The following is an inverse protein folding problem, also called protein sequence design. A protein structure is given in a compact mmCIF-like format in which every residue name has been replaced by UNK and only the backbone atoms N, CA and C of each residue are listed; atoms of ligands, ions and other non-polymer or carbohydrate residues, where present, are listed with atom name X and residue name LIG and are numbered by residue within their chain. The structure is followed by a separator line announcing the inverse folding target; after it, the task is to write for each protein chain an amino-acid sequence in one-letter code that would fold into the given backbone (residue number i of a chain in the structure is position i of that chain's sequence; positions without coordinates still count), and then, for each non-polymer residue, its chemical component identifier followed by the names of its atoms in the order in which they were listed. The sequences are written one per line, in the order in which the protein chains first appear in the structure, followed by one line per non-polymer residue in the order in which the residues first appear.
data_IF_892677660149
#
_entry.id   IF_892677660149
#
_cell.length_a   1.000
_cell.length_b   1.000
_cell.length_c   1.000
_cell.angle_alpha   90.00
_cell.angle_beta   90.00
_cell.angle_gamma   90.00
#
_symmetry.space_group_name_H-M   'P 1'
#
loop_
_entity.id
_entity.type
_entity.pdbx_description
1 polymer ?
#
# COMPACT_ATOMS: atom_id res chain seq x y z
N UNK A 1 -18.15 -26.04 -5.32
CA UNK A 1 -16.94 -25.69 -5.85
C UNK A 1 -16.24 -24.91 -4.96
N UNK A 2 -15.05 -24.32 -4.37
CA UNK A 2 -14.51 -23.02 -3.76
C UNK A 2 -14.00 -22.45 -4.95
N UNK A 3 -14.41 -21.22 -4.65
CA UNK A 3 -13.91 -20.48 -5.80
C UNK A 3 -12.85 -19.72 -5.30
N UNK A 4 -12.00 -19.86 -6.52
CA UNK A 4 -10.43 -19.05 -6.57
C UNK A 4 -10.22 -18.08 -5.96
N UNK A 5 -10.96 -17.03 -5.27
CA UNK A 5 -11.22 -15.81 -4.98
C UNK A 5 -9.50 -15.23 -3.98
N UNK A 6 -8.48 -15.69 -3.47
CA UNK A 6 -7.79 -15.33 -3.31
C UNK A 6 -6.74 -14.46 -4.47
N UNK A 7 -6.81 -15.26 -5.24
CA UNK A 7 -5.77 -14.81 -6.70
C UNK A 7 -6.17 -13.64 -7.40
N UNK A 8 -7.88 -13.64 -7.84
CA UNK A 8 -8.62 -12.62 -8.36
C UNK A 8 -8.59 -10.84 -6.94
N UNK A 9 -8.27 -10.89 -6.33
CA UNK A 9 -8.10 -9.72 -5.24
C UNK A 9 -6.78 -9.41 -5.55
N UNK A 10 -5.80 -9.95 -5.63
CA UNK A 10 -4.40 -9.72 -5.87
C UNK A 10 -4.38 -9.35 -6.92
N UNK A 11 -4.71 -9.80 -8.02
CA UNK A 11 -4.63 -9.84 -9.62
C UNK A 11 -5.48 -8.39 -9.51
N UNK A 12 -6.18 -8.09 -8.83
CA UNK A 12 -7.16 -6.87 -8.94
C UNK A 12 -5.94 -5.88 -8.55
N UNK A 13 -5.66 -5.73 -7.59
CA UNK A 13 -4.81 -5.34 -6.59
C UNK A 13 -3.63 -5.17 -7.60
N UNK A 14 -2.62 -5.60 -8.20
CA UNK A 14 -1.59 -5.64 -9.15
C UNK A 14 -2.35 -4.96 -10.39
N UNK A 15 -3.71 -4.82 -11.06
CA UNK A 15 -3.82 -4.41 -12.30
C UNK A 15 -3.95 -3.26 -12.36
N UNK A 16 -4.65 -2.58 -11.02
CA UNK A 16 -5.41 -1.55 -10.16
C UNK A 16 -3.98 -0.30 -9.84
N UNK A 17 -2.86 -1.61 -9.63
CA UNK A 17 -1.73 -0.59 -8.83
C UNK A 17 -0.86 -0.33 -10.95
N UNK A 18 -0.93 -1.33 -11.84
CA UNK A 18 -0.38 -1.48 -12.74
C UNK A 18 -0.80 -0.17 -13.66
N UNK A 19 -2.22 0.59 -13.81
CA UNK A 19 -2.56 1.38 -14.99
C UNK A 19 -2.01 2.82 -14.17
N UNK A 20 -2.34 3.15 -13.17
CA UNK A 20 -2.54 4.55 -12.48
C UNK A 20 -0.87 5.02 -11.93
N UNK A 21 -0.13 3.57 -11.08
CA UNK A 21 0.88 3.92 -10.99
C UNK A 21 1.97 3.93 -12.24
N UNK A 22 1.55 3.12 -12.85
CA UNK A 22 2.47 2.87 -14.40
C UNK A 22 2.51 4.39 -15.08
N UNK A 23 1.31 5.26 -14.96
CA UNK A 23 1.21 6.26 -15.36
C UNK A 23 1.89 7.22 -14.32
N UNK A 24 1.94 7.64 -13.82
CA UNK A 24 2.51 8.38 -12.66
C UNK A 24 4.03 7.77 -12.81
N UNK A 25 4.54 6.94 -12.51
CA UNK A 25 5.82 5.77 -12.32
C UNK A 25 7.11 6.29 -13.54
N UNK A 26 5.76 6.42 -14.80
CA UNK A 26 6.81 6.24 -16.55
C UNK A 26 6.73 7.74 -16.34
N UNK A 27 5.63 8.82 -15.90
CA UNK A 27 6.25 9.99 -16.00
C UNK A 27 7.44 10.67 -15.66
N UNK A 28 7.55 10.01 -14.06
CA UNK A 28 8.82 10.32 -13.23
C UNK A 28 9.92 9.86 -13.80
N UNK A 29 9.41 8.62 -14.47
CA UNK A 29 10.84 7.86 -14.67
C UNK A 29 11.46 8.58 -15.79
N UNK A 30 10.44 8.75 -16.83
CA UNK A 30 11.11 9.73 -17.91
C UNK A 30 11.48 11.18 -17.71
N UNK A 31 11.21 11.65 -16.56
CA UNK A 31 11.50 13.28 -16.27
C UNK A 31 12.88 13.00 -15.86
N UNK A 32 13.33 12.38 -15.07
CA UNK A 32 14.63 11.78 -14.32
C UNK A 32 15.35 11.15 -15.77
N UNK A 33 15.05 10.07 -16.42
CA UNK A 33 15.78 9.95 -17.11
C UNK A 33 16.42 10.85 -18.68
N UNK A 34 15.75 11.95 -18.82
CA UNK A 34 15.72 13.14 -19.39
C UNK A 34 16.61 13.93 -18.45
N UNK A 35 16.58 13.94 -17.38
CA UNK A 35 17.09 15.31 -16.96
C UNK A 35 16.48 16.38 -16.63
N UNK A 36 14.81 16.63 -16.77
CA UNK A 36 13.75 17.56 -16.71
C UNK A 36 13.85 18.02 -15.71
N UNK A 37 13.79 19.41 -15.50
CA UNK A 37 13.24 19.80 -14.32
C UNK A 37 11.87 19.61 -14.21
N UNK A 38 11.31 18.83 -13.02
CA UNK A 38 10.09 18.43 -12.69
C UNK A 38 9.58 19.62 -11.82
N UNK A 39 8.16 19.83 -12.30
CA UNK A 39 7.47 20.63 -11.76
C UNK A 39 6.59 20.34 -9.97
N UNK A 40 7.24 20.79 -8.89
CA UNK A 40 7.12 20.20 -8.12
C UNK A 40 5.55 20.14 -7.39
N UNK A 41 4.80 20.93 -8.00
CA UNK A 41 3.13 21.23 -7.52
C UNK A 41 2.77 19.96 -8.31
N UNK A 42 3.00 19.69 -9.56
CA UNK A 42 2.77 18.96 -10.23
C UNK A 42 2.49 17.35 -9.65
N UNK A 43 3.89 17.32 -9.23
CA UNK A 43 4.68 15.54 -8.68
C UNK A 43 3.42 15.57 -7.60
N UNK A 44 3.61 16.75 -6.77
CA UNK A 44 2.69 16.37 -5.11
C UNK A 44 1.50 16.43 -5.49
N UNK A 45 0.77 17.18 -7.08
CA UNK A 45 -0.71 16.51 -6.51
C UNK A 45 -0.84 15.35 -7.65
N UNK A 46 0.00 14.71 -8.26
CA UNK A 46 -0.30 13.18 -8.94
C UNK A 46 0.21 12.26 -7.72
N UNK A 47 0.85 12.25 -6.96
CA UNK A 47 1.26 11.77 -5.68
C UNK A 47 0.09 11.76 -4.98
N UNK A 48 -0.69 12.57 -4.32
CA UNK A 48 -2.03 12.76 -3.41
C UNK A 48 -2.70 11.97 -4.65
N UNK A 49 -3.31 12.23 -5.15
CA UNK A 49 -4.33 11.11 -6.51
C UNK A 49 -3.86 10.30 -6.15
N UNK A 50 -2.71 9.53 -6.45
CA UNK A 50 -2.26 7.99 -6.61
C UNK A 50 -1.89 7.74 -5.23
N UNK A 51 -2.09 8.44 -3.69
CA UNK A 51 -2.38 7.86 -2.61
C UNK A 51 -3.48 7.48 -2.37
N UNK A 52 -4.16 8.30 -2.59
CA UNK A 52 -6.24 8.36 -2.37
C UNK A 52 -6.35 7.41 -3.08
N UNK A 53 -6.32 7.19 -4.86
CA UNK A 53 -6.88 6.15 -5.36
C UNK A 53 -6.17 4.65 -4.71
N UNK A 54 -4.53 4.27 -3.93
CA UNK A 54 -4.73 3.20 -3.40
C UNK A 54 -5.82 2.98 -1.88
N UNK A 55 -5.84 3.99 -1.45
CA UNK A 55 -6.73 3.81 0.04
C UNK A 55 -8.04 3.44 -0.39
N UNK A 56 -8.94 3.99 -1.37
CA UNK A 56 -9.92 3.85 -1.88
C UNK A 56 -9.89 2.18 -2.59
N UNK A 57 -9.48 2.37 -3.35
CA UNK A 57 -9.37 0.70 -3.71
C UNK A 57 -9.50 -0.29 -2.64
N UNK A 58 -8.80 -0.28 -1.37
CA UNK A 58 -8.55 -1.06 -0.53
C UNK A 58 -9.35 -1.03 0.65
N UNK A 59 -10.36 0.00 0.58
CA UNK A 59 -11.52 0.34 0.99
C UNK A 59 -12.49 -0.54 0.48
N UNK A 60 -12.82 -0.46 -1.50
CA UNK A 60 -13.74 -1.03 -2.27
C UNK A 60 -13.29 -2.85 -1.83
N UNK A 61 -12.04 -3.29 -1.62
CA UNK A 61 -11.72 -4.29 -1.91
C UNK A 61 -12.30 -5.09 -0.19
N UNK A 62 -12.55 -4.06 1.16
CA UNK A 62 -13.12 -4.93 2.21
C UNK A 62 -14.67 -4.68 1.88
N UNK A 63 -15.50 -3.88 1.00
CA UNK A 63 -16.92 -4.39 0.59
C UNK A 63 -16.92 -4.86 -0.39
N UNK A 64 -15.97 -5.90 -0.88
CA UNK A 64 -15.85 -6.74 -1.63
C UNK A 64 -16.21 -7.94 -0.89
N UNK A 65 -15.49 -7.91 -0.03
CA UNK A 65 -14.84 -8.70 0.54
C UNK A 65 -15.79 -9.55 1.63
N UNK A 66 -16.93 -8.01 2.73
CA UNK A 66 -17.86 -7.93 3.51
C UNK A 66 -19.25 -7.96 2.38
N UNK A 67 -19.22 -8.15 1.75
CA UNK A 67 -20.79 -7.14 1.25
C UNK A 67 -21.29 -6.57 1.49
N UNK A 68 -20.77 -5.40 2.21
CA UNK A 68 -21.27 -4.26 2.52
C UNK A 68 -20.84 -3.15 2.25
N UNK A 69 -21.45 -2.51 1.88
CA UNK A 69 -20.99 -0.82 1.63
C UNK A 69 -20.84 -0.12 3.39
N UNK A 70 -19.53 0.32 2.34
CA UNK A 70 -18.64 1.68 3.98
C UNK A 70 -19.06 2.86 3.40
N UNK A 71 -18.92 3.76 4.54
CA UNK A 71 -19.26 5.29 4.36
C UNK A 71 -17.92 5.30 4.07
N UNK A 72 -17.51 6.66 2.79
CA UNK A 72 -16.51 7.14 2.13
C UNK A 72 -15.83 7.69 3.59
N UNK A 73 -14.71 8.01 3.45
CA UNK A 73 -14.04 8.83 4.34
C UNK A 73 -14.06 10.48 4.42
N UNK A 74 -13.67 11.07 5.49
CA UNK A 74 -13.85 12.69 4.94
C UNK A 74 -12.46 12.93 4.42
N UNK A 75 -12.50 14.36 4.01
CA UNK A 75 -11.45 14.59 3.36
C UNK A 75 -10.27 14.81 4.22
N UNK A 76 -10.05 15.07 5.54
CA UNK A 76 -9.49 14.75 6.77
C UNK A 76 -9.09 13.91 6.58
N UNK A 77 -9.28 12.45 6.70
CA UNK A 77 -8.96 11.26 6.97
C UNK A 77 -8.59 10.99 6.01
N UNK A 78 -8.24 11.66 4.64
CA UNK A 78 -7.47 11.15 3.30
C UNK A 78 -6.36 11.87 3.38
N UNK A 79 -6.37 13.20 3.83
CA UNK A 79 -5.53 13.57 3.51
C UNK A 79 -4.73 13.33 4.83
N UNK A 80 -4.94 12.80 6.13
CA UNK A 80 -3.97 12.45 7.25
C UNK A 80 -3.06 10.98 6.82
N UNK A 81 -4.32 10.26 6.20
CA UNK A 81 -3.10 9.14 5.45
C UNK A 81 -2.05 9.87 4.66
N UNK A 82 -2.61 10.68 3.84
CA UNK A 82 -1.52 10.78 2.25
C UNK A 82 -0.58 11.83 2.67
N UNK A 83 -0.74 12.26 3.73
CA UNK A 83 0.63 13.30 4.40
C UNK A 83 1.36 12.72 5.45
N UNK A 84 0.86 11.24 6.06
CA UNK A 84 2.15 10.77 6.58
C UNK A 84 3.09 10.66 6.74
N UNK A 85 3.89 10.93 7.68
CA UNK A 85 5.30 10.87 7.52
C UNK A 85 6.11 10.20 7.75
N UNK A 86 6.72 8.98 7.44
CA UNK A 86 8.23 8.32 7.05
C UNK A 86 9.16 8.77 7.43
N UNK A 87 9.93 8.37 8.55
CA UNK A 87 10.98 9.19 8.75
C UNK A 87 11.24 10.41 8.67
N UNK A 88 10.19 11.67 8.95
CA UNK A 88 9.85 13.02 8.90
C UNK A 88 9.77 13.40 7.12
N UNK A 89 9.48 12.55 6.75
CA UNK A 89 9.08 12.98 5.09
C UNK A 89 7.67 12.37 4.74
N UNK A 90 6.97 12.69 3.80
CA UNK A 90 5.82 13.12 3.13
C UNK A 90 6.75 11.85 1.95
N UNK A 91 5.27 11.37 1.44
CA UNK A 91 5.88 10.45 0.11
C UNK A 91 6.28 11.28 -1.07
N UNK A 92 5.48 12.71 -1.25
CA UNK A 92 6.03 13.47 -1.94
C UNK A 92 7.25 13.98 -2.20
N UNK A 93 8.18 14.32 -1.07
CA UNK A 93 9.09 14.36 -0.62
C UNK A 93 10.17 13.40 -0.86
N UNK A 94 9.93 12.08 -0.47
CA UNK A 94 10.81 10.62 -1.06
C UNK A 94 10.91 11.06 -2.33
N UNK A 95 9.42 11.42 -3.26
CA UNK A 95 9.97 10.94 -4.52
C UNK A 95 10.92 12.22 -5.23
N UNK A 96 10.56 13.63 -4.41
CA UNK A 96 11.05 14.73 -5.37
C UNK A 96 12.59 14.37 -5.49
N UNK A 97 13.00 14.18 -3.91
CA UNK A 97 14.31 13.52 -3.24
C UNK A 97 15.18 12.43 -4.44
N UNK A 98 14.63 11.01 -4.86
CA UNK A 98 14.43 10.11 -5.60
C UNK A 98 14.84 10.76 -6.96
N UNK A 99 13.93 11.87 -7.43
CA UNK A 99 14.25 12.45 -8.93
C UNK A 99 15.58 13.14 -8.96
N UNK A 100 16.26 13.84 -7.86
CA UNK A 100 17.32 13.86 -7.63
C UNK A 100 18.72 13.49 -7.76
N UNK A 101 18.74 11.69 -7.86
CA UNK A 101 19.50 10.74 -7.63
C UNK A 101 19.59 10.54 -9.06
N UNK A 102 21.00 10.45 -9.05
CA UNK A 102 21.44 9.38 -10.54
C UNK A 102 20.81 8.18 -11.10
N UNK A 103 20.72 8.42 -12.04
CA UNK A 103 20.47 6.71 -12.82
C UNK A 103 21.43 6.13 -12.97
N UNK A 104 21.31 4.49 -12.94
CA UNK A 104 19.62 4.17 -12.37
C UNK A 104 19.29 4.04 -11.13
N UNK A 105 19.64 4.58 -9.80
CA UNK A 105 19.32 4.10 -8.99
C UNK A 105 18.47 4.91 -8.09
N UNK A 106 17.88 5.73 -8.94
CA UNK A 106 16.86 6.53 -9.17
C UNK A 106 15.72 5.89 -9.33
N UNK A 107 15.40 5.69 -10.32
CA UNK A 107 14.62 4.26 -10.55
C UNK A 107 14.05 3.23 -9.72
N UNK A 108 15.18 2.34 -8.98
CA UNK A 108 15.02 1.15 -8.13
C UNK A 108 14.37 2.32 -6.93
N UNK A 109 14.94 3.50 -6.47
CA UNK A 109 13.98 3.77 -5.44
C UNK A 109 12.43 4.40 -5.46
N UNK A 110 12.13 5.36 -6.75
CA UNK A 110 11.20 5.26 -7.25
C UNK A 110 10.25 4.02 -6.81
N UNK A 111 10.64 3.04 -7.72
CA UNK A 111 9.51 1.73 -7.87
C UNK A 111 9.45 0.99 -5.89
N UNK A 112 10.72 1.38 -5.29
CA UNK A 112 10.64 1.35 -4.30
C UNK A 112 9.63 1.59 -3.13
N UNK A 113 9.67 2.75 -3.31
CA UNK A 113 8.64 3.81 -2.61
C UNK A 113 7.36 3.52 -3.42
N UNK A 114 6.97 4.02 -4.39
CA UNK A 114 5.70 3.42 -5.13
C UNK A 114 4.94 1.96 -4.54
N UNK A 115 5.42 1.33 -4.89
CA UNK A 115 5.14 -0.30 -3.98
C UNK A 115 4.77 0.04 -2.75
N UNK A 116 5.85 0.28 -1.88
CA UNK A 116 5.80 0.00 -0.35
C UNK A 116 4.37 1.18 0.25
N UNK A 117 4.79 2.04 -0.45
CA UNK A 117 3.65 3.24 0.61
C UNK A 117 2.12 3.09 -0.20
N UNK A 118 1.92 2.61 -1.86
CA UNK A 118 0.94 2.53 -2.18
C UNK A 118 0.28 1.80 -1.19
N UNK A 119 1.24 0.14 -1.53
CA UNK A 119 0.06 -0.87 -0.92
C UNK A 119 -0.16 -0.46 0.89
N UNK A 120 0.82 0.46 1.91
CA UNK A 120 0.29 0.79 2.77
C UNK A 120 -0.90 1.78 2.88
N UNK A 121 -1.22 2.40 2.08
CA UNK A 121 -2.43 3.10 1.93
C UNK A 121 -3.85 2.10 1.90
N UNK A 122 -2.87 1.27 0.67
CA UNK A 122 -4.11 0.22 0.47
C UNK A 122 -4.54 -0.43 1.47
N UNK A 123 -3.49 -0.95 2.36
CA UNK A 123 -4.10 -1.57 3.31
C UNK A 123 -5.09 -0.97 4.78
N UNK A 124 -4.78 0.35 4.75
CA UNK A 124 -5.16 1.47 5.44
C UNK A 124 -6.68 1.64 5.20
N UNK A 125 -6.96 1.74 3.64
CA UNK A 125 -8.33 1.38 3.19
C UNK A 125 -9.15 0.51 3.69
N UNK A 126 -8.51 -0.59 3.49
CA UNK A 126 -8.93 -2.28 4.15
C UNK A 126 -9.05 -1.96 5.42
N UNK A 127 -8.15 -1.95 6.48
CA UNK A 127 -8.83 -1.32 8.01
C UNK A 127 -9.98 -0.25 8.37
N UNK A 128 -9.71 0.81 7.42
CA UNK A 128 -10.96 2.03 7.86
C UNK A 128 -12.80 1.54 7.23
N UNK A 129 -12.26 0.28 6.07
CA UNK A 129 -13.62 -0.23 5.62
C UNK A 129 -13.93 -1.29 6.61
N UNK A 130 -13.36 -2.35 6.89
CA UNK A 130 -13.34 -3.20 8.51
C UNK A 130 -13.52 -2.76 9.38
N UNK A 131 -13.81 -1.83 9.74
CA UNK A 131 -13.95 -0.91 11.12
C UNK A 131 -15.35 -0.84 11.28
N UNK A 132 -16.06 -0.38 9.73
CA UNK A 132 -17.17 0.04 9.77
C UNK A 132 -18.19 -1.35 9.98
N UNK A 133 -17.76 -3.01 8.70
CA UNK A 133 -18.28 -4.03 7.99
C UNK A 133 -18.61 -4.90 9.36
N UNK A 134 -17.29 -4.52 10.93
CA UNK A 134 -16.75 -5.23 11.83
C UNK A 134 -16.12 -6.50 11.52
N UNK A 135 -15.99 -7.42 11.98
CA UNK A 135 -15.23 -8.94 11.74
C UNK A 135 -13.97 -8.99 12.21
N UNK A 136 -13.18 -10.07 11.46
CA UNK A 136 -11.46 -10.01 12.19
C UNK A 136 -10.78 -9.90 10.78
N UNK A 137 -9.42 -9.36 10.72
CA UNK A 137 -8.70 -9.88 10.08
C UNK A 137 -7.84 -10.85 9.86
N UNK A 138 -7.49 -11.65 8.78
CA UNK A 138 -6.28 -12.34 8.32
C UNK A 138 -4.83 -12.08 7.85
N UNK A 139 -4.20 -12.59 8.03
CA UNK A 139 -2.87 -12.15 7.18
C UNK A 139 -2.94 -12.98 6.49
N UNK A 140 -3.25 -12.76 4.83
CA UNK A 140 -3.00 -12.96 3.70
C UNK A 140 -1.34 -13.21 2.92
N UNK A 141 -0.22 -13.89 3.49
CA UNK A 141 1.01 -13.72 2.30
C UNK A 141 1.04 -14.29 1.11
N UNK A 142 1.52 -13.75 0.13
CA UNK A 142 1.64 -14.61 -0.94
C UNK A 142 3.31 -15.68 -0.74
N UNK A 143 3.13 -16.75 -0.81
CA UNK A 143 3.08 -18.06 -0.46
C UNK A 143 4.16 -18.50 -1.59
N UNK A 144 4.79 -17.04 -2.02
CA UNK A 144 6.66 -17.95 -2.92
C UNK A 144 7.58 -17.86 -2.12
N UNK A 145 8.68 -17.93 -3.44
CA UNK A 145 10.00 -18.27 -3.02
C UNK A 145 10.38 -16.68 -2.25
N UNK A 146 9.89 -15.64 -2.73
CA UNK A 146 10.44 -13.93 -2.51
C UNK A 146 9.41 -13.81 -1.31
N UNK A 147 8.67 -14.41 -0.64
CA UNK A 147 7.77 -14.34 0.98
C UNK A 147 9.20 -14.27 2.13
N UNK A 148 9.04 -13.64 3.01
CA UNK A 148 9.88 -13.24 4.17
C UNK A 148 9.06 -14.62 5.41
N UNK A 149 10.56 -15.32 5.65
CA UNK A 149 10.00 -16.22 6.66
C UNK A 149 8.97 -15.80 7.54
N UNK A 150 9.40 -14.64 8.24
CA UNK A 150 8.55 -13.65 9.31
C UNK A 150 7.02 -13.20 9.02
N UNK A 151 6.51 -13.32 7.81
CA UNK A 151 5.65 -13.34 6.66
C UNK A 151 5.10 -14.02 6.88
N UNK A 152 5.35 -15.45 6.15
CA UNK A 152 4.85 -16.72 5.88
C UNK A 152 4.52 -17.21 7.51
N UNK A 153 5.13 -17.15 8.08
CA UNK A 153 4.75 -17.71 9.93
C UNK A 153 3.18 -16.49 10.30
N UNK A 154 2.99 -15.69 9.79
CA UNK A 154 1.77 -15.00 10.13
C UNK A 154 0.77 -15.55 9.01
N UNK A 155 1.09 -16.27 7.97
CA UNK A 155 -0.12 -16.41 7.20
C UNK A 155 -1.35 -17.29 7.61
N UNK A 156 -2.70 -16.98 7.31
CA UNK A 156 -3.48 -17.00 8.33
C UNK A 156 -3.90 -16.96 9.63
N UNK A 157 -3.04 -16.12 10.14
CA UNK A 157 -3.28 -15.72 11.99
C UNK A 157 -4.98 -15.07 11.07
N UNK A 158 -5.08 -15.13 12.52
CA UNK A 158 -6.57 -14.37 12.40
C UNK A 158 -6.50 -13.25 13.62
N UNK A 159 -6.82 -12.51 13.59
CA UNK A 159 -7.23 -11.14 15.09
C UNK A 159 -8.25 -10.82 14.73
N UNK A 160 -8.85 -9.82 16.01
CA UNK A 160 -9.32 -8.53 16.06
C UNK A 160 -8.96 -7.23 15.04
N UNK A 161 -9.49 -6.68 14.50
CA UNK A 161 -9.22 -5.18 13.96
C UNK A 161 -7.76 -4.58 14.80
N UNK A 162 -8.30 -4.58 16.22
CA UNK A 162 -7.16 -3.48 16.85
C UNK A 162 -6.25 -4.27 17.70
N UNK A 163 -5.86 -5.83 17.49
CA UNK A 163 -4.72 -6.26 17.62
C UNK A 163 -3.93 -6.58 17.21
N UNK A 164 -2.41 -6.40 17.02
CA UNK A 164 -1.47 -6.35 16.48
C UNK A 164 -0.52 -7.81 15.95
N UNK A 165 -0.49 -8.00 14.63
CA UNK A 165 0.75 -9.04 14.00
C UNK A 165 1.93 -8.59 15.23
N UNK A 166 2.57 -9.94 15.06
CA UNK A 166 4.09 -9.62 15.64
C UNK A 166 5.14 -10.21 15.24
N UNK A 167 6.16 -9.58 14.48
CA UNK A 167 7.35 -10.99 14.26
C UNK A 167 8.24 -10.56 15.03
N UNK A 168 9.51 -10.66 15.10
CA UNK A 168 10.68 -10.81 15.76
C UNK A 168 11.53 -8.85 15.74
N UNK A 169 10.91 -8.16 14.22
CA UNK A 169 11.25 -7.05 14.50
C UNK A 169 10.37 -5.55 14.47
N UNK A 170 8.81 -6.41 14.94
CA UNK A 170 8.19 -5.46 15.36
C UNK A 170 6.73 -6.20 15.46
N UNK A 171 5.91 -5.00 15.72
CA UNK A 171 4.24 -5.27 15.86
C UNK A 171 3.67 -4.09 14.58
N UNK A 172 2.44 -5.17 14.40
CA UNK A 172 2.00 -3.89 13.00
C UNK A 172 0.50 -4.49 13.00
N UNK A 173 -0.56 -3.36 13.04
CA UNK A 173 -1.48 -3.55 12.67
C UNK A 173 -2.07 -4.34 11.37
N UNK A 174 -1.32 -4.20 10.72
CA UNK A 174 -1.59 -4.91 9.35
C UNK A 174 -0.42 -4.71 8.43
N UNK A 175 0.00 -5.55 6.77
CA UNK A 175 0.57 -5.53 6.50
C UNK A 175 1.32 -4.03 5.64
N UNK A 176 2.64 -4.29 5.74
CA UNK A 176 3.37 -2.65 5.42
C UNK A 176 3.22 -1.59 6.30
N UNK A 177 2.88 -2.08 7.57
CA UNK A 177 2.92 -0.97 8.89
C UNK A 177 3.80 -1.47 10.26
N UNK A 178 4.76 -2.00 9.81
CA UNK A 178 6.03 -2.47 10.87
C UNK A 178 6.44 -1.10 11.49
N UNK A 179 6.91 -0.46 10.30
CA UNK A 179 7.72 0.80 10.51
C UNK A 179 9.18 0.53 10.14
N UNK A 180 9.57 -0.57 9.69
CA UNK A 180 10.87 -1.28 9.91
C UNK A 180 11.09 -1.92 8.28
N UNK A 181 12.37 -1.07 7.67
CA UNK A 181 12.10 -1.95 6.35
C UNK A 181 12.50 -3.18 5.58
N UNK A 182 12.63 -4.04 6.99
CA UNK A 182 12.66 -5.20 6.89
C UNK A 182 12.01 -5.97 7.11
N UNK A 183 10.49 -5.11 7.22
CA UNK A 183 9.26 -5.96 7.10
C UNK A 183 8.46 -4.99 6.14
N UNK A 184 8.46 -3.96 6.15
CA UNK A 184 8.03 -3.21 5.12
C UNK A 184 7.93 -3.45 3.43
N UNK A 185 9.65 -2.77 3.50
CA UNK A 185 9.77 -2.75 1.43
C UNK A 185 9.27 -3.94 1.77
N UNK A 186 8.81 -3.49 -0.37
CA UNK A 186 8.47 -4.92 -0.73
C UNK A 186 7.48 -5.96 -0.29
N UNK A 187 6.75 -5.46 0.64
CA UNK A 187 5.72 -6.49 1.29
C UNK A 187 4.46 -6.44 0.21
N UNK A 188 4.05 -7.81 -0.05
CA UNK A 188 3.24 -8.16 -0.81
C UNK A 188 1.95 -9.46 0.06
N UNK A 189 1.67 -8.94 1.02
CA UNK A 189 1.03 -9.47 1.89
C UNK A 189 -0.14 -8.72 2.20
N UNK A 190 -1.37 -9.10 2.15
CA UNK A 190 -2.84 -8.56 2.50
C UNK A 190 -3.94 -8.84 3.37
N UNK A 191 -4.69 -7.91 3.54
CA UNK A 191 -5.80 -8.80 4.36
C UNK A 191 -6.93 -9.03 4.04
N UNK A 192 -7.58 -10.19 4.46
CA UNK A 192 -8.71 -10.83 4.22
C UNK A 192 -9.75 -10.29 5.32
N UNK A 193 -10.88 -9.60 4.99
CA UNK A 193 -11.53 -9.27 6.38
C UNK A 193 -13.09 -10.38 5.90
N UNK A 194 -13.30 -11.01 7.47
CA UNK A 194 -14.12 -11.88 7.72
C UNK A 194 -14.99 -11.54 8.70
N UNK A 195 -16.22 -11.36 8.07
CA UNK A 195 -17.43 -10.54 8.59
C UNK A 195 -18.33 -11.43 9.14
#
# INVERSE_FOLDING_TARGET
MPSNAPNDLYTAYRAFEFDEVNTLYSHLLKSVSEGAQLNSEEIINECEDFLIAMYLSGLLSTEQMSGKTVKRPSQDELMNTVYEKIDGETFADRIIKSCGMKFPNSAEWLERIFVTDGHRCFVNGQIYGARQTGGIKVWDATMDNKTRPTHADLHNTALKLDEYFETPNGKALAPAMFGVAEEDVNCRCILKIIV
#
